data_IF_132961013432
#
_entry.id   IF_132961013432
#
_cell.length_a   1.000
_cell.length_b   1.000
_cell.length_c   1.000
_cell.angle_alpha   90.00
_cell.angle_beta   90.00
_cell.angle_gamma   90.00
#
_symmetry.space_group_name_H-M   'P 1'
#
loop_
_entity.id
_entity.type
_entity.pdbx_description
1 polymer ?
#
# COMPACT_ATOMS: atom_id res chain seq x y z
N UNK A 1 -6.73 9.70 1.30
CA UNK A 1 -7.11 10.97 0.67
C UNK A 1 -5.79 11.75 2.03
N UNK A 2 -4.94 12.61 1.58
CA UNK A 2 -3.52 13.69 3.16
C UNK A 2 -4.79 14.75 3.36
N UNK A 3 -4.19 15.08 4.20
CA UNK A 3 -5.20 16.33 5.12
C UNK A 3 -4.09 16.82 5.21
N UNK A 4 -3.79 18.66 5.23
CA UNK A 4 -3.16 19.17 5.61
C UNK A 4 -3.91 20.05 6.64
N UNK A 5 -2.61 19.95 7.38
CA UNK A 5 -3.09 21.16 8.78
C UNK A 5 -1.54 22.42 9.02
N UNK A 6 -1.83 23.04 9.85
CA UNK A 6 -1.15 24.01 10.34
C UNK A 6 -0.54 23.27 11.94
N UNK A 7 0.65 23.58 11.98
CA UNK A 7 1.41 22.82 13.34
C UNK A 7 0.92 24.14 14.34
N UNK A 8 1.58 25.37 14.47
CA UNK A 8 1.11 26.25 15.53
C UNK A 8 -0.05 26.07 16.12
N UNK A 9 -1.13 26.36 15.72
CA UNK A 9 -2.61 26.12 16.07
C UNK A 9 -3.53 24.82 15.76
N UNK A 10 -2.80 23.88 14.93
CA UNK A 10 -3.45 22.44 14.75
C UNK A 10 -4.55 22.96 14.51
N UNK A 11 -4.97 23.64 13.03
CA UNK A 11 -5.98 24.12 12.26
C UNK A 11 -5.66 23.16 11.24
N UNK A 12 -7.04 22.77 10.71
CA UNK A 12 -7.25 21.62 9.92
C UNK A 12 -7.35 22.44 8.28
N UNK A 13 -6.58 22.40 7.30
CA UNK A 13 -7.07 23.46 6.08
C UNK A 13 -7.59 22.26 5.24
N UNK A 14 -7.65 21.32 5.10
CA UNK A 14 -8.72 20.41 4.32
C UNK A 14 -7.82 19.57 3.99
N UNK A 15 -8.79 18.80 2.76
CA UNK A 15 -7.87 17.74 1.65
C UNK A 15 -7.21 18.26 0.52
N UNK A 16 -5.47 17.94 0.61
CA UNK A 16 -4.46 18.39 0.15
C UNK A 16 -5.43 18.50 -1.43
N UNK A 17 -5.18 19.36 -2.42
CA UNK A 17 -5.61 19.69 -3.60
C UNK A 17 -4.64 18.63 -4.40
N UNK A 18 -4.88 17.66 -5.64
CA UNK A 18 -4.06 17.39 -6.48
C UNK A 18 -4.27 18.19 -7.55
N UNK A 19 -3.34 18.66 -8.42
CA UNK A 19 -2.97 18.77 -9.76
C UNK A 19 -2.10 18.06 -10.71
N UNK A 20 -3.34 17.20 -11.32
CA UNK A 20 -2.49 16.06 -12.05
C UNK A 20 -3.26 14.84 -12.61
N UNK A 21 -3.16 14.30 -13.70
CA UNK A 21 -4.21 13.32 -13.92
C UNK A 21 -3.87 12.16 -13.80
N UNK A 22 -2.84 11.96 -12.19
CA UNK A 22 -2.76 10.25 -12.15
C UNK A 22 -3.88 9.47 -11.61
N UNK A 23 -5.12 10.08 -11.06
CA UNK A 23 -6.28 9.27 -11.13
C UNK A 23 -7.17 8.93 -12.31
N UNK A 24 -7.07 7.40 -12.40
CA UNK A 24 -7.54 7.25 -13.75
C UNK A 24 -8.75 6.30 -13.62
N UNK A 25 -9.86 7.06 -13.23
CA UNK A 25 -11.14 6.31 -13.21
C UNK A 25 -11.49 5.71 -11.51
N UNK A 26 -12.71 5.67 -11.00
CA UNK A 26 -12.90 4.80 -9.62
C UNK A 26 -11.57 5.33 -8.17
N UNK A 27 -12.04 4.65 -7.32
CA UNK A 27 -10.94 5.50 -5.99
C UNK A 27 -9.56 4.81 -6.20
N UNK A 28 -8.66 6.12 -5.83
CA UNK A 28 -7.07 5.66 -5.58
C UNK A 28 -7.17 5.41 -4.25
N UNK A 29 -6.53 4.09 -3.23
CA UNK A 29 -6.84 3.47 -2.36
C UNK A 29 -4.91 3.92 -1.54
N UNK A 30 -4.54 4.70 -0.92
CA UNK A 30 -3.49 5.19 -0.48
C UNK A 30 -3.20 3.97 0.89
N UNK A 31 -1.83 3.78 0.92
CA UNK A 31 -1.06 3.58 2.62
C UNK A 31 -0.66 4.92 2.85
N UNK A 32 -0.35 4.86 4.18
CA UNK A 32 0.17 6.22 5.19
C UNK A 32 1.48 6.07 5.36
N UNK A 33 2.09 5.08 4.61
CA UNK A 33 3.93 5.11 5.05
C UNK A 33 4.56 5.69 4.00
N UNK A 34 4.79 6.35 3.46
CA UNK A 34 5.43 7.14 2.40
C UNK A 34 6.83 7.08 2.61
N UNK A 35 7.81 6.79 1.80
CA UNK A 35 9.01 6.88 2.01
C UNK A 35 10.23 8.68 1.73
N UNK A 36 10.95 9.19 2.45
CA UNK A 36 11.47 10.24 2.02
C UNK A 36 13.14 10.02 1.58
N UNK A 37 13.40 10.15 0.15
CA UNK A 37 14.78 10.42 0.06
C UNK A 37 15.65 11.05 0.99
N UNK A 38 16.33 11.20 2.19
CA UNK A 38 16.69 12.07 2.19
C UNK A 38 17.83 13.14 2.25
N UNK A 39 18.14 12.08 0.64
CA UNK A 39 19.13 13.18 -0.17
C UNK A 39 18.73 14.71 -0.83
N UNK A 40 17.13 13.94 -1.17
CA UNK A 40 17.01 15.08 -1.83
C UNK A 40 15.29 15.54 -1.91
N UNK A 41 15.11 14.51 -0.60
CA UNK A 41 13.99 15.32 0.07
C UNK A 41 12.41 14.94 -0.71
N UNK A 42 12.40 14.28 -1.84
CA UNK A 42 11.38 13.34 -2.27
C UNK A 42 11.03 12.23 -2.03
N UNK A 43 9.21 12.56 -2.01
CA UNK A 43 9.14 11.26 -1.10
C UNK A 43 8.10 10.51 -1.96
N UNK A 44 8.18 9.10 -1.83
CA UNK A 44 7.60 8.29 -2.86
C UNK A 44 6.58 7.07 -2.39
N UNK A 45 5.40 6.43 -2.58
CA UNK A 45 4.59 5.78 -2.37
C UNK A 45 3.74 4.59 -3.25
N UNK A 46 3.08 4.32 -3.30
CA UNK A 46 2.32 3.72 -4.06
C UNK A 46 0.94 3.74 -3.46
N UNK A 47 -0.21 3.14 -4.48
CA UNK A 47 -1.67 3.40 -4.35
C UNK A 47 -2.09 2.50 -4.94
N UNK A 48 -3.65 1.87 -4.65
CA UNK A 48 -4.38 1.02 -5.96
C UNK A 48 -5.34 1.77 -6.31
N UNK A 49 -5.40 1.79 -8.00
CA UNK A 49 -6.19 2.21 -8.32
C UNK A 49 -7.03 1.29 -8.64
N UNK A 50 -8.28 1.55 -8.16
CA UNK A 50 -9.27 0.53 -8.73
C UNK A 50 -10.32 0.73 -10.20
N UNK A 51 -9.93 0.82 -10.93
CA UNK A 51 -10.50 0.33 -12.47
C UNK A 51 -11.48 -0.17 -12.51
N UNK A 52 -12.78 0.20 -13.33
CA UNK A 52 -13.86 -1.04 -13.99
C UNK A 52 -13.45 -0.51 -15.65
N UNK A 53 -13.41 -1.60 -16.07
CA UNK A 53 -13.25 -1.84 -17.44
C UNK A 53 -14.27 -2.76 -17.94
N UNK A 54 -15.10 -2.72 -18.46
CA UNK A 54 -16.48 -3.09 -19.59
C UNK A 54 -17.13 -3.62 -18.25
N UNK A 55 -17.29 -5.29 -17.86
CA UNK A 55 -17.51 -5.84 -16.88
C UNK A 55 -16.74 -6.36 -15.87
N UNK A 56 -15.79 -6.05 -15.99
CA UNK A 56 -14.65 -6.67 -15.04
C UNK A 56 -13.36 -5.35 -14.35
N UNK A 57 -12.98 -5.74 -13.27
CA UNK A 57 -12.32 -5.08 -12.78
C UNK A 57 -11.37 -4.74 -13.21
N UNK A 58 -9.92 -4.04 -13.15
CA UNK A 58 -8.79 -4.09 -13.77
C UNK A 58 -7.96 -2.82 -13.07
N UNK A 59 -7.88 -3.53 -11.50
CA UNK A 59 -6.75 -3.01 -11.04
C UNK A 59 -5.43 -2.32 -11.09
N UNK A 60 -4.87 -1.68 -10.76
CA UNK A 60 -3.39 -1.13 -11.07
C UNK A 60 -2.80 -0.61 -9.93
N UNK A 61 -1.35 -0.94 -9.65
CA UNK A 61 -0.57 -0.29 -8.28
C UNK A 61 -0.74 0.90 -9.16
N UNK A 62 -0.16 2.17 -9.04
CA UNK A 62 0.38 3.52 -9.28
C UNK A 62 1.26 3.58 -8.07
N UNK A 63 2.48 3.87 -9.03
CA UNK A 63 3.77 4.36 -8.19
C UNK A 63 4.06 5.97 -8.40
N UNK A 64 4.51 6.51 -7.62
CA UNK A 64 4.51 7.80 -7.78
C UNK A 64 5.31 8.78 -6.56
N UNK A 65 5.82 9.16 -7.07
CA UNK A 65 6.42 10.51 -5.86
C UNK A 65 5.97 12.10 -5.88
N UNK A 66 6.44 13.00 -4.64
CA UNK A 66 5.70 13.86 -4.87
C UNK A 66 7.63 14.81 -4.45
N UNK A 67 7.88 15.63 -5.36
CA UNK A 67 8.55 16.42 -4.95
C UNK A 67 8.84 17.58 -3.55
N UNK A 68 9.67 17.43 -2.87
CA UNK A 68 10.06 18.73 -1.31
C UNK A 68 9.37 20.25 -1.54
N UNK A 69 9.19 20.40 -2.85
CA UNK A 69 9.03 21.66 -3.04
C UNK A 69 7.83 22.23 -3.75
N UNK A 70 7.08 21.05 -4.11
CA UNK A 70 5.52 20.66 -4.87
C UNK A 70 4.63 21.52 -4.34
N UNK A 71 4.79 21.53 -2.93
CA UNK A 71 3.68 22.82 -1.95
C UNK A 71 4.30 24.08 -1.84
N UNK A 72 3.67 25.13 -2.63
CA UNK A 72 4.28 26.31 -2.33
C UNK A 72 4.20 27.01 -0.87
N UNK A 73 2.75 27.08 -0.81
CA UNK A 73 1.56 27.75 0.13
C UNK A 73 0.85 26.42 0.76
N UNK A 74 0.36 26.28 1.93
CA UNK A 74 -0.78 25.70 2.39
C UNK A 74 -2.32 25.72 1.70
N UNK A 75 -2.50 25.29 0.98
CA UNK A 75 -4.19 24.41 0.41
C UNK A 75 -3.35 24.95 -1.49
N UNK A 76 -2.55 25.11 -1.16
CA UNK A 76 -2.06 24.97 -2.82
C UNK A 76 -1.98 23.61 -3.48
N UNK A 77 -2.81 23.29 -5.06
CA UNK A 77 -2.64 22.08 -5.40
C UNK A 77 -0.82 21.82 -5.82
N UNK A 78 -1.42 20.10 -5.56
CA UNK A 78 0.51 19.85 -5.72
C UNK A 78 0.08 18.71 -7.01
N UNK A 79 1.30 18.88 -7.88
CA UNK A 79 1.93 18.33 -8.76
C UNK A 79 2.36 16.75 -8.14
N UNK A 80 1.75 15.67 -8.51
CA UNK A 80 2.30 14.54 -8.18
C UNK A 80 3.21 14.01 -9.66
N UNK A 81 4.45 13.30 -9.91
CA UNK A 81 5.21 12.83 -10.37
C UNK A 81 4.66 11.07 -10.52
N UNK A 82 4.00 10.75 -11.21
CA UNK A 82 3.93 9.50 -11.87
C UNK A 82 5.25 8.82 -11.93
N UNK A 83 5.78 7.42 -11.20
CA UNK A 83 6.85 6.76 -12.11
C UNK A 83 5.98 5.69 -12.49
N UNK A 84 5.47 4.95 -12.02
CA UNK A 84 4.70 3.74 -13.04
C UNK A 84 3.60 3.53 -13.21
N UNK A 85 2.65 2.53 -13.60
CA UNK A 85 1.98 2.12 -13.57
C UNK A 85 2.16 0.30 -13.40
N UNK A 86 1.39 -0.84 -12.55
CA UNK A 86 1.72 -2.11 -12.52
C UNK A 86 0.13 -2.71 -12.72
N UNK A 87 0.18 -3.47 -13.97
CA UNK A 87 -1.13 -4.42 -14.07
C UNK A 87 -1.32 -5.29 -13.48
N UNK A 88 -2.67 -5.76 -12.06
CA UNK A 88 -3.01 -6.97 -11.39
C UNK A 88 -3.81 -7.70 -11.65
N UNK A 89 -3.98 -8.59 -11.64
CA UNK A 89 -5.28 -9.41 -11.59
C UNK A 89 -6.25 -9.47 -10.20
N UNK A 90 -4.90 -9.36 -8.82
CA UNK A 90 -5.25 -9.91 -7.82
C UNK A 90 -4.96 -8.10 -7.04
N UNK A 91 -5.19 -7.18 -6.52
CA UNK A 91 -4.56 -6.37 -5.69
C UNK A 91 -4.49 -6.73 -4.62
N UNK A 92 -3.44 -6.72 -3.88
CA UNK A 92 -3.81 -6.77 -2.17
C UNK A 92 -3.01 -5.78 -1.91
N UNK A 93 -3.02 -5.52 -0.98
CA UNK A 93 -3.39 -4.28 0.49
C UNK A 93 -1.53 -3.99 -0.12
N UNK A 94 -1.00 -2.87 -0.06
CA UNK A 94 0.69 -2.76 0.05
C UNK A 94 0.70 -1.95 1.57
N UNK A 95 1.02 -2.20 2.69
CA UNK A 95 1.10 -1.36 3.61
C UNK A 95 2.29 -0.21 4.00
N UNK A 96 3.11 -0.78 3.70
CA UNK A 96 4.58 0.14 2.84
C UNK A 96 5.36 -0.40 1.42
N UNK A 97 6.26 0.50 1.23
CA UNK A 97 7.34 0.09 0.35
C UNK A 97 8.85 0.45 1.04
N UNK A 98 9.56 -0.35 0.48
CA UNK A 98 10.81 -0.12 0.61
C UNK A 98 11.87 1.16 -0.43
N UNK A 99 12.41 1.62 0.20
CA UNK A 99 13.69 2.64 -1.13
C UNK A 99 14.86 2.46 -0.58
N UNK A 100 15.33 2.22 -1.79
CA UNK A 100 16.87 1.98 -1.51
C UNK A 100 17.88 2.96 -2.62
N UNK A 101 18.82 2.89 -2.89
CA UNK A 101 19.42 4.25 -3.61
C UNK A 101 18.70 4.51 -4.79
N UNK A 102 18.73 3.00 -6.13
CA UNK A 102 18.26 2.93 -7.04
C UNK A 102 16.67 2.47 -7.13
N UNK A 103 16.22 2.01 -6.17
CA UNK A 103 14.66 1.18 -6.36
C UNK A 103 13.75 1.22 -5.37
N UNK A 104 12.38 1.45 -5.64
CA UNK A 104 11.33 1.57 -4.69
C UNK A 104 11.18 0.18 -4.84
N UNK A 105 11.32 -0.78 -3.72
CA UNK A 105 10.82 -2.64 -3.63
C UNK A 105 9.12 -2.38 -3.50
N UNK A 106 8.31 -2.90 -3.39
CA UNK A 106 6.97 -3.24 -3.60
C UNK A 106 6.88 -4.89 -2.88
N UNK A 107 6.48 -4.97 -1.88
CA UNK A 107 5.62 -6.48 -1.99
C UNK A 107 4.52 -6.93 -2.15
N UNK A 108 3.75 -7.80 -3.41
CA UNK A 108 2.40 -7.82 -3.26
C UNK A 108 2.30 -9.26 -2.44
N UNK A 109 1.69 -9.20 -1.35
CA UNK A 109 1.25 -10.08 -0.42
C UNK A 109 0.08 -10.98 -1.12
N UNK A 110 -0.09 -12.56 -0.52
CA UNK A 110 -1.05 -13.06 -1.34
C UNK A 110 -2.28 -12.84 -0.14
N UNK A 111 -2.65 -11.77 -0.32
CA UNK A 111 -3.85 -10.97 0.51
C UNK A 111 -4.96 -10.12 -0.31
N UNK A 112 -5.35 -10.87 -1.40
CA UNK A 112 -5.94 -9.76 -2.34
C UNK A 112 -7.20 -9.24 -1.67
N UNK A 113 -7.94 -7.73 -2.37
CA UNK A 113 -8.97 -7.73 -2.10
C UNK A 113 -10.05 -8.87 -2.56
N UNK A 114 -11.49 -9.03 -1.47
CA UNK A 114 -12.71 -9.33 -2.08
C UNK A 114 -13.99 -8.53 -2.30
N UNK A 115 -13.73 -8.04 -3.43
CA UNK A 115 -14.33 -7.61 -4.04
C UNK A 115 -16.30 -7.90 -3.73
N UNK A 116 -16.45 -8.78 -4.38
CA UNK A 116 -17.87 -9.36 -3.74
C UNK A 116 -18.17 -8.97 -2.61
N UNK A 117 -17.61 -9.35 -1.37
CA UNK A 117 -17.27 -9.25 0.16
C UNK A 117 -17.38 -8.05 0.31
N UNK A 118 -16.78 -6.94 -0.14
CA UNK A 118 -16.68 -5.07 -0.18
C UNK A 118 -18.37 -4.93 -0.63
N UNK A 119 -18.76 -5.50 -1.63
CA UNK A 119 -19.87 -5.08 -2.56
C UNK A 119 -21.17 -5.21 -1.57
N UNK A 120 -21.12 -6.33 -1.06
CA UNK A 120 -22.39 -7.14 -0.80
C UNK A 120 -22.36 -6.35 0.88
N UNK A 121 -21.07 -5.62 1.44
CA UNK A 121 -20.98 -4.94 2.70
C UNK A 121 -21.68 -3.33 2.83
N UNK A 122 -21.13 -2.94 1.89
CA UNK A 122 -21.27 -1.76 0.92
C UNK A 122 -22.98 -1.67 0.83
N UNK A 123 -23.16 -2.57 0.00
CA UNK A 123 -24.63 -2.86 -0.08
C UNK A 123 -25.86 -3.00 1.26
N UNK A 124 -25.64 -3.87 2.02
CA UNK A 124 -25.97 -3.86 3.26
C UNK A 124 -26.10 -2.81 3.99
N UNK A 125 -24.79 -2.22 4.27
CA UNK A 125 -24.66 -1.10 4.47
C UNK A 125 -25.79 0.36 4.50
N UNK A 126 -26.07 0.44 2.79
CA UNK A 126 -27.09 1.47 2.41
C UNK A 126 -28.55 1.06 2.53
N UNK A 127 -28.55 -0.21 3.18
CA UNK A 127 -30.15 -0.80 3.49
C UNK A 127 -30.32 -0.60 4.49
N UNK A 128 -29.00 -1.66 5.47
CA UNK A 128 -29.61 -0.88 7.19
C UNK A 128 -28.98 -0.24 7.56
N UNK A 129 -28.71 1.32 7.62
CA UNK A 129 -27.87 2.19 7.69
C UNK A 129 -26.58 1.83 8.60
N UNK A 130 -26.44 0.25 8.83
CA UNK A 130 -25.70 -0.26 10.28
C UNK A 130 -24.55 -1.09 9.19
N UNK A 131 -22.95 -0.23 9.28
CA UNK A 131 -21.85 -1.15 9.12
C UNK A 131 -21.83 -2.29 9.86
N UNK A 132 -21.29 -3.30 9.13
CA UNK A 132 -21.05 -4.65 9.93
C UNK A 132 -19.46 -5.11 8.95
N UNK A 133 -19.36 -4.37 8.57
CA UNK A 133 -17.90 -5.34 7.26
C UNK A 133 -16.85 -5.41 8.29
N UNK A 134 -15.97 -6.15 8.69
CA UNK A 134 -14.59 -6.51 9.11
C UNK A 134 -13.47 -6.73 7.88
N UNK A 135 -12.27 -6.66 8.52
CA UNK A 135 -11.06 -6.67 7.66
C UNK A 135 -11.18 -8.09 6.53
N UNK A 136 -11.23 -8.91 7.34
CA UNK A 136 -11.62 -10.28 6.16
C UNK A 136 -12.83 -10.15 5.12
N UNK A 137 -13.63 -9.05 5.58
CA UNK A 137 -14.81 -9.07 4.40
C UNK A 137 -14.52 -8.39 2.96
N UNK A 138 -13.26 -7.74 3.03
CA UNK A 138 -12.39 -6.93 2.22
C UNK A 138 -11.37 -7.61 1.55
N UNK A 139 -10.89 -8.81 2.06
CA UNK A 139 -9.63 -9.11 1.65
C UNK A 139 -9.85 -10.99 1.98
N UNK A 140 -9.05 -11.70 0.81
CA UNK A 140 -8.79 -13.41 1.08
C UNK A 140 -7.54 -13.83 1.29
N UNK A 141 -7.33 -14.27 2.17
CA UNK A 141 -5.88 -14.87 2.05
C UNK A 141 -5.63 -15.93 1.38
N UNK A 142 -4.56 -16.49 0.43
CA UNK A 142 -4.68 -16.74 -0.21
C UNK A 142 -3.14 -17.79 -0.64
N UNK A 143 -2.79 -18.33 0.40
CA UNK A 143 -1.60 -18.98 0.53
C UNK A 143 -0.89 -19.73 -0.41
N UNK A 144 -1.54 -20.34 -1.59
CA UNK A 144 -1.49 -21.19 -2.96
C UNK A 144 -0.61 -19.88 -3.79
N UNK A 145 -1.17 -18.98 -3.55
CA UNK A 145 0.00 -17.78 -4.82
C UNK A 145 1.38 -17.27 -3.60
N UNK A 146 2.22 -17.15 -4.29
CA UNK A 146 3.47 -16.90 -4.04
C UNK A 146 3.54 -15.29 -3.77
N UNK A 147 4.65 -15.03 -2.26
CA UNK A 147 4.41 -13.28 -2.62
C UNK A 147 5.25 -13.32 -3.78
N UNK A 148 4.77 -11.77 -3.96
CA UNK A 148 5.46 -10.74 -5.19
C UNK A 148 6.33 -10.03 -4.74
N UNK A 149 7.67 -10.10 -4.92
CA UNK A 149 8.51 -8.76 -4.56
C UNK A 149 9.32 -8.01 -5.87
N UNK A 150 8.35 -6.98 -6.13
CA UNK A 150 8.80 -5.67 -7.44
C UNK A 150 9.64 -4.77 -6.87
N UNK A 151 10.69 -4.77 -8.17
CA UNK A 151 11.84 -3.80 -8.25
C UNK A 151 11.54 -2.79 -9.31
N UNK A 152 11.54 -1.93 -8.42
CA UNK A 152 11.46 -0.28 -9.59
C UNK A 152 12.10 0.27 -9.71
N UNK A 153 12.94 0.75 -11.09
CA UNK A 153 13.80 1.79 -10.94
C UNK A 153 12.95 3.20 -10.29
N UNK A 154 13.39 3.99 -9.39
CA UNK A 154 12.86 4.70 -9.00
C UNK A 154 13.03 6.31 -10.07
N UNK A 155 13.95 5.90 -10.57
CA UNK A 155 14.02 7.19 -11.74
C UNK A 155 13.01 6.71 -13.03
N UNK A 156 13.38 5.99 -13.60
CA UNK A 156 12.71 5.86 -15.23
C UNK A 156 11.80 4.83 -14.95
N UNK A 157 11.04 4.48 -13.64
CA UNK A 157 9.88 3.41 -13.93
C UNK A 157 10.11 2.41 -14.03
N UNK A 158 11.28 1.80 -14.50
CA UNK A 158 11.68 0.52 -15.27
C UNK A 158 11.18 -0.98 -14.06
N UNK A 159 10.48 -1.60 -14.32
CA UNK A 159 10.04 -3.13 -13.43
C UNK A 159 11.21 -3.73 -14.00
N UNK A 160 11.79 -4.74 -13.16
CA UNK A 160 12.34 -5.86 -13.25
C UNK A 160 11.22 -6.91 -12.66
N UNK A 161 11.47 -8.26 -13.63
CA UNK A 161 10.29 -9.53 -13.20
C UNK A 161 10.61 -9.56 -12.03
N UNK A 162 9.39 -9.87 -11.13
CA UNK A 162 9.16 -9.59 -9.94
C UNK A 162 9.86 -11.63 -9.53
N UNK A 163 10.18 -10.88 -8.37
CA UNK A 163 11.19 -12.04 -7.52
C UNK A 163 9.88 -12.77 -6.75
N UNK A 164 9.93 -14.43 -6.40
CA UNK A 164 8.90 -14.94 -6.29
C UNK A 164 9.41 -15.39 -4.81
N UNK A 165 8.74 -15.18 -3.32
CA UNK A 165 8.78 -16.06 -2.35
C UNK A 165 7.74 -16.25 -1.97
N UNK A 166 8.12 -17.71 -1.24
CA UNK A 166 7.27 -18.50 -0.09
C UNK A 166 5.75 -17.47 0.28
N UNK A 167 4.60 -17.73 0.49
CA UNK A 167 3.59 -16.79 0.81
C UNK A 167 4.11 -16.93 2.51
N UNK A 168 4.03 -14.71 2.58
CA UNK A 168 3.99 -14.57 3.96
C UNK A 168 3.03 -13.55 3.84
N UNK A 169 2.75 -12.80 5.48
CA UNK A 169 2.15 -11.80 5.20
C UNK A 169 2.71 -10.47 6.14
N UNK A 170 2.62 -9.40 6.15
CA UNK A 170 4.04 -8.45 6.38
C UNK A 170 2.60 -7.24 6.58
N UNK A 171 3.07 -6.01 7.59
CA UNK A 171 2.69 -5.01 7.72
C UNK A 171 3.74 -3.55 7.20
N UNK A 172 5.01 -3.98 8.23
CA UNK A 172 6.18 -3.22 8.68
C UNK A 172 7.45 -3.64 7.57
N UNK A 173 8.27 -2.82 6.59
CA UNK A 173 9.43 -3.31 6.37
C UNK A 173 10.04 -2.45 7.24
N UNK A 174 11.10 -2.81 7.97
CA UNK A 174 12.42 -2.55 8.85
C UNK A 174 13.11 -1.59 7.83
N UNK A 175 13.91 -1.91 6.98
CA UNK A 175 15.10 -1.75 5.93
C UNK A 175 15.10 -1.81 5.05
N UNK A 176 15.88 -1.23 4.13
CA UNK A 176 16.31 -1.92 2.78
C UNK A 176 17.38 -0.73 2.23
N UNK A 177 18.55 -1.39 1.58
CA UNK A 177 19.76 -0.79 1.05
C UNK A 177 20.28 -1.99 -0.23
N UNK A 178 20.80 -1.52 -1.02
CA UNK A 178 21.62 -2.05 -1.63
C UNK A 178 23.19 -2.22 -1.55
N UNK A 179 23.77 -3.33 -2.22
CA UNK A 179 25.12 -4.05 -1.91
C UNK A 179 25.96 -4.47 -3.08
N UNK A 180 26.73 -4.62 -3.73
CA UNK A 180 27.55 -5.35 -4.45
C UNK A 180 28.07 -6.42 -4.67
N UNK A 181 27.69 -7.61 -4.75
CA UNK A 181 27.72 -8.88 -4.98
C UNK A 181 27.01 -10.00 -5.19
N UNK A 182 25.78 -9.65 -6.33
CA UNK A 182 25.41 -11.02 -6.54
C UNK A 182 26.30 -12.14 -7.06
N UNK A 183 25.27 -12.84 -8.05
CA UNK A 183 25.95 -13.96 -8.37
C UNK A 183 27.04 -13.60 -9.37
N UNK A 184 27.00 -12.51 -10.37
CA UNK A 184 27.91 -12.33 -11.06
C UNK A 184 29.25 -11.92 -10.81
N UNK A 185 28.81 -11.11 -9.08
CA UNK A 185 30.25 -10.34 -8.38
C UNK A 185 29.55 -8.77 -8.60
N UNK A 186 29.37 -9.00 -10.00
CA UNK A 186 28.99 -6.91 -9.99
C UNK A 186 28.01 -6.71 -10.14
N UNK A 187 26.60 -7.46 -10.02
CA UNK A 187 25.10 -7.40 -9.82
C UNK A 187 24.88 -6.83 -8.93
N UNK A 188 23.51 -5.44 -8.44
CA UNK A 188 23.10 -5.39 -7.24
C UNK A 188 22.14 -6.51 -6.83
N UNK A 189 22.71 -6.47 -5.21
CA UNK A 189 21.86 -7.46 -4.21
C UNK A 189 21.23 -6.66 -3.64
N UNK A 190 20.00 -6.10 -3.45
CA UNK A 190 18.90 -5.96 -2.71
C UNK A 190 18.64 -6.41 -1.36
N UNK A 191 18.80 -5.81 -0.15
CA UNK A 191 18.86 -6.17 1.47
C UNK A 191 16.77 -6.10 1.79
N UNK A 192 16.73 -6.52 2.42
CA UNK A 192 15.15 -6.08 2.69
C UNK A 192 14.50 -6.92 4.13
N UNK A 193 14.58 -5.88 4.66
CA UNK A 193 14.47 -6.45 5.81
C UNK A 193 12.91 -6.37 6.79
N UNK A 194 12.00 -6.75 6.94
CA UNK A 194 10.66 -7.15 6.77
C UNK A 194 9.86 -7.80 8.06
N UNK A 195 9.10 -7.32 8.69
CA UNK A 195 8.43 -8.09 9.92
C UNK A 195 7.49 -9.24 9.25
N UNK A 196 7.97 -10.40 8.93
CA UNK A 196 6.86 -11.36 8.43
C UNK A 196 5.55 -12.08 9.18
N UNK A 197 4.68 -12.47 9.23
CA UNK A 197 3.57 -13.38 9.88
C UNK A 197 3.35 -14.40 8.56
N UNK A 198 3.26 -15.42 8.82
CA UNK A 198 3.02 -16.84 8.02
C UNK A 198 1.47 -16.90 7.53
N UNK A 199 0.60 -16.08 8.19
CA UNK A 199 -0.71 -15.97 7.67
C UNK A 199 -1.16 -14.57 8.37
N UNK A 200 -2.02 -13.66 7.90
CA UNK A 200 -2.99 -12.53 8.37
C UNK A 200 -3.22 -12.74 9.62
N UNK A 201 -2.57 -11.68 10.89
CA UNK A 201 -3.05 -11.60 11.87
C UNK A 201 -4.81 -11.13 11.68
N UNK A 202 -5.53 -11.85 12.52
CA UNK A 202 -6.62 -11.24 12.72
C UNK A 202 -7.07 -10.43 13.70
N UNK A 203 -7.79 -9.22 13.00
CA UNK A 203 -8.05 -8.21 13.72
C UNK A 203 -8.53 -8.26 15.49
N UNK A 204 -8.09 -7.32 16.30
CA UNK A 204 -8.48 -6.88 17.60
C UNK A 204 -9.87 -6.62 17.73
N UNK A 205 -10.82 -7.40 18.34
CA UNK A 205 -12.17 -7.21 18.33
C UNK A 205 -12.36 -6.02 19.31
N UNK A 206 -13.07 -4.83 18.94
CA UNK A 206 -12.92 -3.41 18.93
C UNK A 206 -13.31 -3.69 20.70
N UNK A 207 -14.01 -4.94 21.44
CA UNK A 207 -14.69 -5.09 22.69
C UNK A 207 -13.28 -5.48 23.16
N UNK A 208 -12.29 -6.68 22.92
CA UNK A 208 -10.91 -6.49 23.24
C UNK A 208 -10.33 -5.75 23.88
N UNK A 209 -10.19 -4.76 22.35
CA UNK A 209 -9.12 -3.15 22.96
C UNK A 209 -9.66 -2.68 23.79
N UNK A 210 -10.78 -2.62 24.23
CA UNK A 210 -11.53 -1.64 25.19
C UNK A 210 -11.30 -2.72 26.17
N UNK A 211 -11.11 -3.99 26.98
CA UNK A 211 -11.46 -4.99 28.15
C UNK A 211 -9.83 -4.57 28.35
N UNK A 212 -8.58 -4.44 27.69
CA UNK A 212 -7.14 -4.38 28.08
C UNK A 212 -6.65 -5.74 28.19
N UNK A 213 -7.39 -6.44 27.61
CA UNK A 213 -6.94 -7.81 27.54
C UNK A 213 -6.42 -8.32 26.58
N UNK A 214 -4.99 -8.95 27.05
CA UNK A 214 -4.34 -9.24 25.52
C UNK A 214 -3.45 -10.34 26.33
N UNK A 215 -4.04 -11.61 27.13
CA UNK A 215 -3.58 -12.66 27.44
C UNK A 215 -4.27 -13.86 26.68
N UNK A 216 -5.44 -13.52 25.78
CA UNK A 216 -5.97 -14.83 25.26
C UNK A 216 -5.64 -14.64 23.85
N UNK A 217 -4.94 -13.65 23.33
CA UNK A 217 -4.35 -13.97 21.95
C UNK A 217 -4.69 -15.06 21.36
N UNK A 218 -4.43 -16.01 20.38
CA UNK A 218 -4.25 -16.82 19.70
C UNK A 218 -4.90 -16.77 18.31
N UNK A 219 -4.45 -16.38 17.09
CA UNK A 219 -4.53 -16.23 15.71
C UNK A 219 -5.38 -17.18 15.29
N UNK A 220 -7.16 -16.83 15.37
CA UNK A 220 -8.14 -17.96 15.06
C UNK A 220 -9.30 -17.23 14.82
N UNK A 221 -9.79 -17.84 13.89
CA UNK A 221 -10.81 -17.37 13.22
C UNK A 221 -12.18 -17.30 13.82
N UNK A 222 -12.90 -16.08 13.37
CA UNK A 222 -14.32 -16.14 14.47
C UNK A 222 -15.10 -16.93 14.05
N UNK A 223 -16.43 -17.18 15.05
CA UNK A 223 -17.18 -18.83 14.56
C UNK A 223 -17.83 -18.41 12.93
#
# INVERSE_FOLDING_TARGET
AVVEFTLPDMETLGKVPWDDEMVDEGPLIFHSEPHIDKKTGEWYTSAIQLKIEGMGLKPEYVVFSVMPDASKEPGAPIQRRLITRIETEYPSPVHTIALTDKYIVMIQIPYPLNWDGMMSAESKWLMTGVYEGNLNDYNTWQPERNTLIRLIDRVTGEQLPPFEADPFFFFHIINSFEEKGGSSGSDDLVHLDVVCYNEPPVGFPLRQAKSGDVEDWRGGGGE
#
